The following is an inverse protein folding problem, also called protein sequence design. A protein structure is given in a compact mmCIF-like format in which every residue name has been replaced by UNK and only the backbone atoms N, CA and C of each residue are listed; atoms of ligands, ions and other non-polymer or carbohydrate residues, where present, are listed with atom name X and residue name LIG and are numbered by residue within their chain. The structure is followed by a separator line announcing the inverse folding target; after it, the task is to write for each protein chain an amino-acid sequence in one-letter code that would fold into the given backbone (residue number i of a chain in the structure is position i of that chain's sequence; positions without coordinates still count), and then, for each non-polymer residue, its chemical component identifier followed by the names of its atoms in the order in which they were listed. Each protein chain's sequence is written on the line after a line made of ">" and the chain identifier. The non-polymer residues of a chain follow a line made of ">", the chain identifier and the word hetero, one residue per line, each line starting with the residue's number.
data_IF_378335138758
#
_entry.id   IF_378335138758
#
_cell.length_a   1.000
_cell.length_b   1.000
_cell.length_c   1.000
_cell.angle_alpha   90.00
_cell.angle_beta   90.00
_cell.angle_gamma   90.00
#
_symmetry.space_group_name_H-M   'P 1'
#
loop_
_entity.id
_entity.type
_entity.pdbx_description
1 polymer ?
#
# COMPACT_ATOMS: atom_id res chain seq x y z
N UNK A 1 15.90 -6.00 -34.45
CA UNK A 1 14.19 -6.91 -33.95
C UNK A 1 15.48 -7.83 -33.46
N UNK A 2 15.83 -8.29 -32.26
CA UNK A 2 16.34 -9.68 -31.75
C UNK A 2 14.70 -9.86 -31.75
N UNK A 3 14.57 -11.45 -32.02
CA UNK A 3 13.65 -12.32 -32.19
C UNK A 3 13.51 -12.84 -30.92
N UNK A 4 12.82 -12.40 -29.81
CA UNK A 4 13.08 -12.89 -28.16
C UNK A 4 12.20 -13.75 -27.88
N UNK A 5 11.67 -14.55 -28.93
CA UNK A 5 10.50 -15.23 -28.76
C UNK A 5 11.68 -16.71 -28.21
N UNK A 6 11.34 -17.06 -26.90
CA UNK A 6 11.28 -18.53 -26.16
C UNK A 6 10.63 -19.42 -26.94
N UNK A 7 11.43 -20.72 -26.80
CA UNK A 7 10.97 -21.72 -27.47
C UNK A 7 9.61 -22.03 -27.06
N UNK A 8 8.65 -22.91 -27.50
CA UNK A 8 7.59 -22.91 -26.50
C UNK A 8 7.53 -24.13 -25.53
N UNK A 9 7.66 -23.94 -24.70
CA UNK A 9 8.21 -24.72 -23.34
C UNK A 9 6.50 -25.42 -22.90
N UNK A 10 6.70 -26.78 -22.48
CA UNK A 10 5.63 -27.89 -22.11
C UNK A 10 5.57 -27.06 -20.65
N UNK A 11 3.75 -27.25 -20.28
CA UNK A 11 3.79 -26.76 -18.95
C UNK A 11 3.98 -27.33 -18.20
N UNK A 12 4.04 -28.71 -17.72
CA UNK A 12 4.57 -29.74 -16.83
C UNK A 12 6.65 -29.30 -16.67
N UNK A 13 7.20 -28.94 -17.71
CA UNK A 13 8.51 -28.46 -17.89
C UNK A 13 8.60 -27.12 -16.84
N UNK A 14 7.69 -26.55 -17.32
CA UNK A 14 7.71 -24.94 -16.73
C UNK A 14 7.93 -25.38 -14.95
N UNK A 15 6.45 -26.02 -14.70
CA UNK A 15 6.24 -26.81 -13.32
C UNK A 15 7.36 -27.35 -12.52
N UNK A 16 8.12 -28.29 -13.27
CA UNK A 16 9.20 -29.31 -12.91
C UNK A 16 10.22 -27.95 -12.44
N UNK A 17 10.61 -27.09 -13.36
CA UNK A 17 11.87 -26.43 -13.32
C UNK A 17 11.46 -24.90 -11.92
N UNK A 18 10.37 -24.95 -12.02
CA UNK A 18 9.55 -23.99 -10.88
C UNK A 18 9.18 -24.54 -9.62
N UNK A 19 8.78 -25.49 -9.76
CA UNK A 19 8.80 -26.74 -8.08
C UNK A 19 11.10 -27.26 -7.68
N UNK A 20 11.89 -27.08 -8.54
CA UNK A 20 13.08 -26.91 -8.34
C UNK A 20 13.96 -25.81 -7.83
N UNK A 21 13.48 -24.52 -7.91
CA UNK A 21 14.09 -23.31 -8.03
C UNK A 21 13.22 -22.16 -7.16
N UNK A 22 12.05 -22.42 -6.87
CA UNK A 22 11.20 -21.33 -6.81
C UNK A 22 10.16 -21.36 -5.79
N UNK A 23 10.43 -20.92 -4.49
CA UNK A 23 9.56 -20.87 -3.43
C UNK A 23 8.54 -19.83 -3.22
N UNK A 24 7.35 -20.15 -3.55
CA UNK A 24 5.76 -19.48 -3.74
C UNK A 24 5.60 -18.88 -2.57
N UNK A 25 4.92 -17.46 -2.24
CA UNK A 25 4.04 -17.06 -1.15
C UNK A 25 2.81 -17.58 -0.60
N UNK A 26 2.65 -17.37 0.54
CA UNK A 26 1.16 -18.04 0.93
C UNK A 26 0.86 -19.31 0.47
N UNK A 27 1.68 -20.05 0.19
CA UNK A 27 1.03 -21.54 -0.09
C UNK A 27 1.76 -22.77 0.63
N UNK A 28 1.04 -23.79 0.63
CA UNK A 28 1.93 -25.00 1.07
C UNK A 28 2.81 -25.67 0.07
N UNK A 29 4.09 -25.63 -0.08
CA UNK A 29 4.59 -25.73 -0.73
C UNK A 29 4.95 -27.29 -1.87
N UNK A 30 4.56 -28.02 -0.79
CA UNK A 30 4.40 -29.33 -1.16
C UNK A 30 3.60 -29.86 -1.69
N UNK A 31 2.49 -29.28 -1.20
CA UNK A 31 0.97 -29.40 -1.67
C UNK A 31 1.20 -28.70 -3.13
N UNK A 32 1.63 -27.59 -3.87
CA UNK A 32 2.18 -26.43 -4.93
C UNK A 32 2.66 -27.62 -5.93
N UNK A 33 3.71 -28.39 -5.57
CA UNK A 33 4.53 -29.07 -6.20
C UNK A 33 4.15 -30.58 -6.87
N UNK A 34 2.77 -30.92 -6.00
CA UNK A 34 2.16 -31.77 -5.94
C UNK A 34 1.06 -31.88 -7.08
N UNK A 35 0.78 -30.74 -7.13
CA UNK A 35 -0.43 -29.93 -8.34
C UNK A 35 0.31 -29.29 -9.57
N UNK A 36 1.47 -28.78 -9.48
CA UNK A 36 1.74 -27.96 -9.93
C UNK A 36 1.47 -26.49 -10.24
N UNK A 37 1.92 -25.26 -10.53
CA UNK A 37 1.27 -24.04 -10.68
C UNK A 37 0.77 -23.71 -11.77
N UNK A 38 -0.45 -23.10 -12.25
CA UNK A 38 -0.86 -22.36 -12.92
C UNK A 38 0.76 -21.34 -13.77
N UNK A 39 0.87 -21.82 -15.16
CA UNK A 39 1.79 -20.63 -15.54
C UNK A 39 1.21 -19.74 -16.40
N UNK A 40 1.19 -18.97 -16.00
CA UNK A 40 0.37 -17.19 -16.80
C UNK A 40 1.56 -16.73 -17.81
N UNK A 41 0.95 -16.78 -19.35
CA UNK A 41 1.71 -16.12 -20.11
C UNK A 41 1.65 -14.80 -20.53
N UNK A 42 0.33 -14.48 -20.72
CA UNK A 42 -0.20 -13.40 -21.38
C UNK A 42 -1.57 -12.85 -21.29
N UNK A 43 -1.24 -11.18 -21.26
CA UNK A 43 -2.39 -10.43 -19.98
C UNK A 43 -2.63 -9.32 -21.27
N UNK A 44 -4.22 -9.34 -21.38
CA UNK A 44 -4.81 -7.87 -22.35
C UNK A 44 -6.14 -7.82 -21.97
N UNK A 45 -6.25 -6.51 -21.51
CA UNK A 45 -7.63 -6.05 -20.89
C UNK A 45 -8.00 -6.22 -20.06
N UNK A 46 -8.91 -7.01 -19.23
CA UNK A 46 -9.29 -7.79 -18.36
C UNK A 46 -9.14 -9.68 -17.91
N UNK A 47 -8.19 -9.94 -19.16
CA UNK A 47 -7.56 -11.40 -19.35
C UNK A 47 -6.77 -11.40 -18.80
N UNK A 48 -6.40 -12.77 -18.75
CA UNK A 48 -5.19 -13.66 -18.71
C UNK A 48 -5.40 -14.64 -19.60
N UNK A 49 -3.87 -15.13 -19.68
CA UNK A 49 -4.08 -16.97 -20.59
C UNK A 49 -2.72 -17.36 -20.05
N UNK A 50 -2.65 -18.67 -19.50
CA UNK A 50 -1.82 -19.74 -19.20
C UNK A 50 -0.95 -20.48 -20.54
N UNK A 51 -0.17 -21.05 -20.26
CA UNK A 51 0.90 -21.60 -21.04
C UNK A 51 -0.32 -22.98 -22.32
N UNK A 52 -1.17 -23.74 -21.53
CA UNK A 52 -2.09 -24.28 -22.00
C UNK A 52 -3.17 -23.41 -23.31
N UNK A 53 -3.36 -22.29 -23.03
CA UNK A 53 -4.41 -21.36 -23.81
C UNK A 53 -5.07 -21.27 -23.66
N UNK A 54 -5.86 -21.43 -21.76
CA UNK A 54 -6.97 -21.14 -21.31
C UNK A 54 -6.96 -19.58 -20.97
N UNK A 55 -7.88 -18.72 -21.13
CA UNK A 55 -8.39 -17.88 -21.02
C UNK A 55 -8.98 -17.43 -19.66
N UNK A 56 -8.97 -16.68 -18.55
CA UNK A 56 -9.59 -16.46 -17.60
C UNK A 56 -9.58 -14.87 -17.37
N UNK A 57 -10.98 -14.55 -16.61
CA UNK A 57 -11.02 -13.27 -16.25
C UNK A 57 -10.26 -12.96 -15.16
N UNK A 58 -9.74 -11.89 -15.01
CA UNK A 58 -9.10 -11.51 -13.69
C UNK A 58 -9.72 -10.77 -13.14
N UNK A 59 -10.82 -11.18 -12.17
CA UNK A 59 -11.77 -10.68 -11.43
C UNK A 59 -10.52 -10.19 -10.35
N UNK A 60 -9.58 -10.94 -9.46
CA UNK A 60 -8.35 -9.85 -8.66
C UNK A 60 -7.96 -8.80 -9.00
N UNK A 61 -7.49 -8.49 -10.29
CA UNK A 61 -6.82 -7.65 -11.06
C UNK A 61 -5.21 -7.65 -10.45
N UNK A 62 -4.99 -8.39 -11.22
CA UNK A 62 -3.32 -9.39 -10.51
C UNK A 62 -3.72 -9.30 -9.22
N UNK A 63 -3.36 -8.55 -8.41
CA UNK A 63 -3.25 -8.53 -6.82
C UNK A 63 -4.14 -7.10 -5.69
N UNK A 64 -5.58 -6.87 -6.83
CA UNK A 64 -5.37 -5.49 -6.18
C UNK A 64 -5.17 -4.21 -7.06
N UNK A 65 -3.94 -4.70 -8.30
CA UNK A 65 -3.11 -3.46 -8.72
C UNK A 65 -3.73 -3.22 -10.30
N UNK A 66 -3.97 -3.90 -10.87
CA UNK A 66 -4.14 -3.87 -12.36
C UNK A 66 -5.03 -2.76 -12.63
N UNK A 67 -5.25 -1.66 -12.18
CA UNK A 67 -6.17 -0.72 -12.57
C UNK A 67 -6.93 0.02 -13.61
N UNK A 68 -5.60 -0.11 -14.70
CA UNK A 68 -6.07 -0.02 -16.07
C UNK A 68 -5.96 -1.21 -16.57
N UNK A 69 -5.99 -2.45 -16.56
CA UNK A 69 -6.05 -3.84 -16.74
C UNK A 69 -4.24 -4.15 -17.51
N UNK A 70 -4.73 -5.08 -18.59
CA UNK A 70 -3.38 -5.31 -19.03
C UNK A 70 -3.18 -4.96 -20.35
N UNK A 71 -1.73 -4.67 -20.64
CA UNK A 71 -1.29 -4.89 -22.50
C UNK A 71 -1.67 -3.04 -22.55
N UNK A 72 -1.64 -2.30 -22.14
CA UNK A 72 -1.73 -0.84 -22.07
C UNK A 72 -0.67 -0.48 -22.32
N UNK A 73 0.11 0.18 -24.07
CA UNK A 73 1.00 0.57 -24.52
C UNK A 73 1.64 2.03 -24.24
N UNK A 74 0.70 3.05 -23.49
CA UNK A 74 1.43 4.23 -23.32
C UNK A 74 2.24 3.71 -22.26
N UNK A 75 1.70 2.42 -21.09
CA UNK A 75 2.45 2.88 -19.85
C UNK A 75 3.99 1.63 -20.63
N UNK A 76 3.57 0.98 -21.78
CA UNK A 76 4.76 0.09 -21.90
C UNK A 76 5.83 0.92 -22.99
N UNK A 77 5.33 1.89 -23.65
CA UNK A 77 6.36 3.22 -24.37
C UNK A 77 6.95 3.88 -23.13
N UNK A 78 5.90 4.49 -21.90
CA UNK A 78 6.91 5.18 -21.23
C UNK A 78 7.81 4.29 -20.41
N UNK A 79 7.40 3.70 -20.27
CA UNK A 79 8.91 2.19 -19.58
C UNK A 79 9.99 2.79 -20.35
N UNK A 80 10.14 2.22 -21.74
CA UNK A 80 10.97 1.94 -22.22
C UNK A 80 11.61 3.31 -22.84
N UNK A 81 11.17 4.33 -23.37
CA UNK A 81 11.29 5.98 -23.33
C UNK A 81 12.34 6.23 -22.19
N UNK A 82 12.09 5.94 -20.69
CA UNK A 82 12.71 6.21 -19.74
C UNK A 82 14.20 4.89 -19.55
N UNK A 83 14.30 3.93 -19.98
CA UNK A 83 15.10 3.32 -20.23
C UNK A 83 16.12 3.56 -20.77
N UNK A 84 15.90 4.26 -22.34
CA UNK A 84 16.72 4.44 -23.37
C UNK A 84 17.47 5.56 -22.89
N UNK A 85 16.91 7.01 -22.23
CA UNK A 85 17.14 8.22 -21.56
C UNK A 85 18.03 7.81 -20.20
N UNK A 86 17.74 7.24 -19.30
CA UNK A 86 17.91 7.17 -17.87
C UNK A 86 17.68 6.01 -17.36
N UNK A 87 18.17 4.70 -17.34
CA UNK A 87 17.46 3.44 -16.83
C UNK A 87 17.60 3.43 -15.49
N UNK A 88 18.55 4.35 -14.80
CA UNK A 88 18.81 4.14 -13.05
C UNK A 88 19.72 4.72 -12.77
N UNK A 89 19.41 5.97 -11.53
CA UNK A 89 20.59 6.84 -11.31
C UNK A 89 19.62 6.91 -9.50
N UNK A 90 20.41 7.17 -8.82
CA UNK A 90 19.95 6.97 -7.33
C UNK A 90 19.56 8.95 -7.03
N UNK A 91 18.91 8.64 -5.72
CA UNK A 91 18.07 9.76 -4.99
C UNK A 91 19.39 10.07 -3.76
N UNK A 92 20.52 9.56 -3.85
CA UNK A 92 21.31 10.30 -2.73
C UNK A 92 22.18 11.16 -2.90
N UNK A 93 22.92 11.67 -2.01
CA UNK A 93 24.04 12.68 -2.64
C UNK A 93 24.03 13.64 -3.36
N UNK A 94 22.95 14.17 -2.69
CA UNK A 94 21.95 15.25 -3.74
C UNK A 94 21.90 15.68 -5.07
N UNK A 95 21.67 14.23 -5.12
CA UNK A 95 21.02 14.04 -6.58
C UNK A 95 19.37 13.61 -6.55
N UNK A 96 19.04 13.88 -7.76
CA UNK A 96 17.49 13.72 -8.17
C UNK A 96 17.17 13.45 -10.06
N UNK A 97 16.17 13.32 -10.41
CA UNK A 97 16.30 13.12 -11.70
C UNK A 97 14.66 13.95 -12.34
N UNK A 98 14.48 13.70 -13.42
CA UNK A 98 13.23 14.68 -13.87
C UNK A 98 11.75 13.58 -13.69
N UNK A 99 11.74 12.32 -13.70
CA UNK A 99 10.70 11.17 -13.84
C UNK A 99 10.23 11.19 -12.59
N UNK A 100 10.73 11.45 -11.37
CA UNK A 100 10.63 11.45 -10.01
C UNK A 100 10.00 12.54 -9.16
N UNK A 101 10.59 13.68 -9.97
CA UNK A 101 9.90 15.32 -9.83
C UNK A 101 8.71 15.63 -10.24
N UNK A 102 8.18 14.86 -12.00
CA UNK A 102 7.40 14.82 -12.27
C UNK A 102 6.15 14.30 -11.75
N UNK A 103 6.57 12.82 -10.79
CA UNK A 103 5.28 12.31 -10.18
C UNK A 103 5.22 12.70 -9.45
N UNK A 104 6.08 13.31 -8.59
CA UNK A 104 5.88 13.93 -7.32
C UNK A 104 4.51 15.13 -7.75
N UNK A 105 5.03 16.22 -8.40
CA UNK A 105 4.01 17.49 -9.17
C UNK A 105 2.51 16.46 -9.58
N UNK A 106 2.73 15.80 -10.25
CA UNK A 106 1.75 15.07 -10.66
C UNK A 106 0.65 13.87 -9.51
N UNK A 107 1.27 13.52 -8.28
CA UNK A 107 0.28 12.74 -7.57
C UNK A 107 -0.12 13.93 -6.23
N UNK A 108 1.06 15.19 -6.27
CA UNK A 108 0.54 16.47 -5.55
C UNK A 108 -0.72 17.21 -6.15
N UNK A 109 -0.93 16.84 -7.29
CA UNK A 109 -2.20 17.70 -7.93
C UNK A 109 -3.13 16.61 -7.39
N UNK A 110 -3.50 15.55 -7.39
CA UNK A 110 -4.18 14.46 -6.63
C UNK A 110 -4.76 14.46 -5.69
N UNK A 111 -3.82 14.84 -4.79
CA UNK A 111 -4.13 15.02 -3.16
C UNK A 111 -4.77 16.61 -2.77
N UNK A 112 -5.28 16.33 -1.61
CA UNK A 112 -5.68 17.03 -0.79
C UNK A 112 -4.43 18.18 -0.39
N UNK A 113 -4.77 19.17 -0.44
CA UNK A 113 -3.59 20.72 0.40
C UNK A 113 -3.43 20.02 1.72
N UNK A 114 -3.57 19.48 2.37
CA UNK A 114 -3.27 18.70 3.56
C UNK A 114 -1.91 17.91 3.31
N UNK A 115 -1.40 17.56 2.35
CA UNK A 115 -0.31 16.81 1.93
C UNK A 115 0.49 17.94 1.07
N UNK A 116 1.98 17.19 1.02
CA UNK A 116 2.85 17.96 0.87
C UNK A 116 4.38 17.53 0.58
N UNK A 117 4.61 16.24 0.68
CA UNK A 117 6.17 15.43 0.59
C UNK A 117 5.51 14.05 0.38
N UNK A 118 6.68 13.40 -0.51
CA UNK A 118 6.61 11.78 -0.49
C UNK A 118 7.70 11.15 -0.16
N UNK A 119 7.64 9.88 -0.03
CA UNK A 119 8.77 9.27 0.37
C UNK A 119 8.70 7.87 -0.42
N UNK A 120 9.36 7.78 -1.64
CA UNK A 120 9.20 6.60 -2.46
C UNK A 120 9.80 5.14 -2.30
N UNK A 121 9.19 4.40 -2.44
CA UNK A 121 9.93 2.91 -2.01
C UNK A 121 9.40 2.06 -3.44
N UNK A 122 9.73 0.69 -3.05
CA UNK A 122 9.39 -0.13 -3.95
C UNK A 122 7.80 -1.33 -3.91
N UNK A 123 7.44 -0.72 -2.65
CA UNK A 123 6.64 -1.79 -2.39
C UNK A 123 5.39 -1.30 -1.67
N UNK A 124 4.39 -1.54 -0.85
CA UNK A 124 3.66 -1.28 -0.11
C UNK A 124 4.12 -1.80 1.61
N UNK A 125 4.87 -2.61 1.58
CA UNK A 125 5.99 -3.36 2.59
C UNK A 125 6.85 -2.37 3.19
N UNK A 126 7.72 -2.15 2.32
CA UNK A 126 8.74 -0.87 2.15
C UNK A 126 8.34 0.97 2.59
N UNK A 127 6.88 0.74 2.27
CA UNK A 127 6.10 2.42 2.55
C UNK A 127 5.85 1.72 4.07
N UNK A 128 5.27 0.67 4.66
CA UNK A 128 4.95 1.21 6.33
C UNK A 128 6.35 0.45 7.07
N UNK A 129 7.45 0.22 6.53
CA UNK A 129 8.53 0.15 6.82
C UNK A 129 9.24 1.60 7.58
N UNK A 130 9.09 2.35 6.05
CA UNK A 130 9.36 3.84 6.34
C UNK A 130 8.34 4.80 7.15
N UNK A 131 6.91 3.97 6.97
CA UNK A 131 6.12 5.03 8.13
C UNK A 131 6.64 4.84 9.79
N UNK A 132 7.01 3.56 10.00
CA UNK A 132 7.25 3.36 11.37
C UNK A 132 8.52 4.20 11.60
N UNK A 133 9.64 4.16 10.66
CA UNK A 133 10.60 5.01 10.87
C UNK A 133 10.23 6.85 11.09
N UNK A 134 9.38 7.16 10.10
CA UNK A 134 9.47 8.63 9.76
C UNK A 134 7.99 8.83 11.16
N UNK A 135 7.54 8.22 11.60
CA UNK A 135 6.30 8.54 13.06
C UNK A 135 7.48 8.19 14.02
N UNK A 136 7.89 7.74 14.04
CA UNK A 136 9.06 7.89 15.60
C UNK A 136 10.19 8.85 15.45
N UNK A 137 10.66 9.25 14.12
CA UNK A 137 11.62 10.48 13.83
C UNK A 137 10.81 12.05 14.26
N UNK A 138 9.52 11.79 13.88
CA UNK A 138 8.89 12.99 13.96
C UNK A 138 8.37 13.18 15.41
N UNK A 139 7.84 12.35 16.27
CA UNK A 139 8.36 12.72 17.88
C UNK A 139 9.30 12.55 18.79
N UNK A 140 10.59 12.26 18.12
CA UNK A 140 11.87 12.81 18.61
C UNK A 140 11.90 14.06 18.23
N UNK A 141 11.45 14.57 16.84
CA UNK A 141 11.65 15.92 16.59
C UNK A 141 10.61 16.83 17.28
N UNK A 142 9.46 16.61 17.70
CA UNK A 142 8.47 17.02 18.58
C UNK A 142 8.85 17.00 20.57
N UNK A 143 9.84 16.35 20.10
CA UNK A 143 10.88 16.22 21.95
C UNK A 143 9.98 15.39 23.33
N UNK A 144 9.24 14.13 22.31
CA UNK A 144 8.42 13.09 22.58
C UNK A 144 9.14 11.67 22.39
N UNK A 145 9.92 11.74 22.56
CA UNK A 145 10.80 10.36 21.81
C UNK A 145 10.49 8.81 22.52
N UNK A 146 9.42 8.96 23.65
CA UNK A 146 8.57 7.52 24.34
C UNK A 146 7.52 7.65 23.54
N UNK A 147 7.12 8.38 22.59
CA UNK A 147 5.84 8.17 21.82
C UNK A 147 6.39 7.28 20.17
N UNK A 148 6.13 6.06 20.44
CA UNK A 148 6.56 5.04 19.97
C UNK A 148 6.12 3.50 19.42
N UNK A 149 5.04 3.48 20.44
CA UNK A 149 3.92 2.40 20.24
C UNK A 149 3.42 2.94 19.01
N UNK A 150 3.07 1.70 17.63
CA UNK A 150 1.99 1.92 16.67
C UNK A 150 0.73 0.91 17.30
N UNK A 151 -0.32 1.51 16.70
CA UNK A 151 -1.60 0.35 17.10
C UNK A 151 -2.01 0.04 15.31
N UNK A 152 -2.37 -0.91 15.58
CA UNK A 152 -2.78 -1.39 14.10
C UNK A 152 -4.38 -1.94 14.36
N UNK A 153 -4.94 -3.14 13.38
CA UNK A 153 -6.08 -3.74 13.49
C UNK A 153 -5.51 -5.41 13.17
N UNK A 154 -6.32 -6.50 14.37
CA UNK A 154 -6.54 -7.55 13.47
C UNK A 154 -7.46 -7.56 12.44
N UNK A 155 -6.67 -8.89 11.71
CA UNK A 155 -6.95 -9.05 10.00
C UNK A 155 -6.37 -7.85 8.85
N UNK A 156 -6.02 -6.69 9.84
CA UNK A 156 -5.12 -6.19 9.09
C UNK A 156 -3.78 -6.26 8.17
N UNK A 157 -3.64 -6.18 6.96
CA UNK A 157 -2.58 -6.14 5.90
C UNK A 157 -1.59 -5.28 5.77
N UNK A 158 -0.16 -5.30 5.97
CA UNK A 158 0.17 -3.69 6.00
C UNK A 158 1.74 -4.51 5.32
N UNK A 159 2.00 -5.71 5.29
CA UNK A 159 2.85 -6.25 4.36
C UNK A 159 3.98 -7.11 5.11
N UNK A 160 4.87 -8.05 4.00
CA UNK A 160 5.40 -8.63 4.18
C UNK A 160 6.70 -8.99 4.98
N UNK A 161 7.27 -7.52 5.42
CA UNK A 161 8.62 -7.25 5.61
C UNK A 161 7.94 -7.38 7.46
N UNK A 162 9.33 -7.30 8.33
CA UNK A 162 9.15 -8.23 9.43
C UNK A 162 8.19 -6.53 10.70
N UNK A 163 8.46 -5.47 10.11
CA UNK A 163 7.45 -4.80 10.88
C UNK A 163 6.01 -4.46 10.03
N UNK A 164 6.05 -4.32 8.91
CA UNK A 164 4.79 -4.53 8.21
C UNK A 164 3.91 -5.57 8.21
N UNK A 165 4.83 -6.99 8.62
CA UNK A 165 4.06 -8.14 9.45
C UNK A 165 3.60 -8.15 10.94
N UNK A 166 4.43 -7.57 11.23
CA UNK A 166 4.19 -7.12 13.07
C UNK A 166 3.06 -5.79 12.91
N UNK A 167 3.00 -4.89 12.15
CA UNK A 167 1.94 -3.95 11.90
C UNK A 167 0.07 -4.61 11.59
N UNK A 168 0.51 -5.52 10.73
CA UNK A 168 -1.03 -5.85 10.28
C UNK A 168 -1.04 -6.92 11.66
N UNK A 169 -2.26 -7.68 11.52
CA UNK A 169 -3.21 -8.51 12.42
C UNK A 169 -3.46 -10.06 12.13
N UNK A 170 -2.68 -10.38 11.00
CA UNK A 170 -3.14 -11.98 10.63
C UNK A 170 -2.44 -12.64 11.02
N UNK A 171 -2.84 -13.50 12.17
CA UNK A 171 -2.01 -14.47 13.19
C UNK A 171 -1.42 -15.16 12.55
N UNK A 172 -1.79 -16.18 11.27
CA UNK A 172 -0.91 -17.18 11.08
C UNK A 172 0.14 -16.49 10.02
N UNK A 173 0.99 -15.35 10.08
CA UNK A 173 1.83 -14.00 9.53
C UNK A 173 2.60 -13.67 10.83
N UNK A 174 1.97 -13.67 11.79
CA UNK A 174 2.64 -13.74 12.97
C UNK A 174 3.83 -14.78 13.87
N UNK A 175 2.77 -16.22 13.08
CA UNK A 175 3.77 -17.25 13.57
C UNK A 175 5.06 -17.37 12.41
N UNK A 176 5.27 -17.09 11.82
CA UNK A 176 6.19 -16.84 10.43
C UNK A 176 7.45 -15.43 11.17
N UNK A 177 8.35 -16.41 12.40
CA UNK A 177 9.23 -15.08 12.35
C UNK A 177 9.27 -14.11 13.62
N UNK A 178 8.44 -14.48 14.53
CA UNK A 178 7.82 -13.66 15.35
C UNK A 178 7.12 -11.92 14.75
N UNK A 179 6.79 -11.32 16.33
CA UNK A 179 7.17 -9.72 15.75
C UNK A 179 7.77 -9.13 16.62
N UNK A 180 8.07 -7.36 16.49
CA UNK A 180 8.97 -6.52 16.75
C UNK A 180 7.94 -6.16 17.87
N UNK A 181 9.14 -5.41 18.89
CA UNK A 181 8.53 -4.56 20.31
C UNK A 181 7.58 -3.32 19.45
N UNK A 182 6.95 -2.57 20.48
CA UNK A 182 5.87 -1.46 20.25
C UNK A 182 4.79 -1.34 19.26
N UNK A 183 4.14 -2.83 18.99
CA UNK A 183 3.26 -2.81 18.19
C UNK A 183 1.77 -3.71 19.17
N UNK A 184 0.75 -2.67 18.54
CA UNK A 184 -1.03 -3.31 19.72
C UNK A 184 -1.60 -3.28 18.67
N UNK A 185 -2.46 -4.04 18.88
CA UNK A 185 -3.84 -4.16 18.11
C UNK A 185 -5.19 -4.07 18.75
N UNK A 186 -6.05 -3.67 17.96
CA UNK A 186 -7.11 -3.73 18.48
C UNK A 186 -8.51 -4.32 17.36
N UNK A 187 -9.90 -5.04 17.82
CA UNK A 187 -10.16 -5.28 17.16
C UNK A 187 -10.58 -4.60 15.54
N UNK A 188 -11.14 -5.78 14.78
CA UNK A 188 -11.50 -4.90 13.23
C UNK A 188 -13.32 -4.70 13.03
N UNK A 189 -13.59 -3.51 12.51
CA UNK A 189 -14.91 -3.28 12.53
C UNK A 189 -15.62 -4.38 11.83
N UNK A 190 -15.74 -5.50 12.04
CA UNK A 190 -16.42 -6.29 10.77
C UNK A 190 -17.87 -6.85 11.59
N UNK A 191 -18.85 -5.90 10.99
CA UNK A 191 -20.34 -5.64 11.22
C UNK A 191 -21.09 -7.34 11.48
N UNK A 192 -20.64 -8.03 10.28
CA UNK A 192 -21.30 -9.59 10.07
C UNK A 192 -20.60 -10.30 11.06
N UNK A 193 -19.66 -10.45 11.08
CA UNK A 193 -19.18 -11.19 12.75
C UNK A 193 -19.51 -10.75 14.20
N UNK A 194 -19.15 -10.02 13.98
CA UNK A 194 -19.46 -9.30 15.55
C UNK A 194 -20.80 -7.82 15.80
N UNK A 195 -21.54 -7.63 14.92
CA UNK A 195 -22.25 -6.83 15.03
C UNK A 195 -23.42 -7.34 16.04
N UNK A 196 -24.08 -8.50 16.31
CA UNK A 196 -24.70 -8.80 17.25
C UNK A 196 -26.23 -8.10 17.03
N UNK A 197 -26.86 -7.67 18.27
CA UNK A 197 -27.74 -7.05 18.07
C UNK A 197 -27.98 -5.12 17.85
N UNK A 198 -26.44 -5.14 17.84
CA UNK A 198 -26.07 -3.82 17.69
C UNK A 198 -26.82 -3.23 16.25
N UNK A 199 -26.98 -1.78 16.20
CA UNK A 199 -27.43 -0.50 14.86
C UNK A 199 -25.92 -1.02 14.00
N UNK A 200 -25.48 -1.21 12.74
CA UNK A 200 -24.32 -0.46 12.32
C UNK A 200 -23.42 0.69 13.27
N UNK A 201 -24.28 1.11 13.22
CA UNK A 201 -23.38 3.14 13.79
C UNK A 201 -23.11 3.28 15.26
N UNK A 202 -24.08 2.15 16.29
CA UNK A 202 -23.81 1.89 17.33
C UNK A 202 -22.63 1.14 17.23
N UNK A 203 -22.43 -0.32 16.80
CA UNK A 203 -21.42 -1.45 16.27
C UNK A 203 -20.11 -0.26 15.71
N UNK A 204 -20.01 0.72 14.82
CA UNK A 204 -18.96 1.27 14.35
C UNK A 204 -18.30 2.02 15.70
N UNK A 205 -18.90 2.96 16.58
CA UNK A 205 -18.48 3.80 17.50
C UNK A 205 -18.01 2.72 18.41
N UNK A 206 -18.92 1.77 18.91
CA UNK A 206 -18.00 1.11 19.72
C UNK A 206 -16.81 0.48 19.18
N UNK A 207 -16.18 0.05 18.28
CA UNK A 207 -15.50 -0.97 17.20
C UNK A 207 -14.20 0.30 17.67
N UNK A 208 -14.33 1.61 17.31
CA UNK A 208 -13.60 3.04 16.96
C UNK A 208 -13.23 3.20 18.41
N UNK A 209 -14.11 3.16 19.75
CA UNK A 209 -13.63 3.49 21.26
C UNK A 209 -12.70 2.51 22.17
N UNK A 210 -12.64 1.57 20.82
CA UNK A 210 -11.21 0.02 21.32
C UNK A 210 -9.76 0.92 21.31
N UNK A 211 -10.21 1.96 20.45
CA UNK A 211 -8.68 2.67 20.07
C UNK A 211 -8.57 3.73 21.44
N UNK A 212 -9.61 3.81 21.48
CA UNK A 212 -9.02 5.08 22.93
C UNK A 212 -9.04 4.19 24.14
N UNK A 213 -9.74 2.65 24.40
CA UNK A 213 -9.05 2.15 25.29
C UNK A 213 -7.57 1.50 25.47
N UNK A 214 -7.53 1.15 24.35
CA UNK A 214 -6.16 0.77 24.00
C UNK A 214 -4.66 1.57 24.24
N UNK A 215 -5.02 3.12 23.77
CA UNK A 215 -4.46 4.35 23.92
C UNK A 215 -4.50 4.25 25.54
N UNK A 216 -5.30 4.85 26.26
CA UNK A 216 -5.66 4.55 27.93
C UNK A 216 -4.45 3.57 28.53
N UNK A 217 -4.81 1.97 28.53
CA UNK A 217 -3.97 1.33 29.02
C UNK A 217 -2.84 0.86 28.37
N UNK A 218 -2.18 1.62 27.13
CA UNK A 218 -0.72 1.80 26.97
C UNK A 218 0.18 3.16 27.62
N UNK A 219 -0.87 4.35 27.75
CA UNK A 219 -0.29 5.76 28.17
C UNK A 219 -0.65 6.09 27.09
N UNK A 220 -1.28 7.59 26.73
CA UNK A 220 -1.25 7.99 26.09
C UNK A 220 -0.13 9.03 25.06
N UNK A 221 0.77 8.60 26.36
CA UNK A 221 2.68 9.71 25.87
C UNK A 221 3.41 8.51 25.31
N UNK A 222 3.26 7.01 25.02
CA UNK A 222 3.49 6.48 24.63
C UNK A 222 3.06 5.73 22.98
N UNK A 223 2.01 6.23 22.58
CA UNK A 223 1.16 5.79 21.22
C UNK A 223 1.43 6.72 20.29
N UNK A 224 2.47 6.58 19.44
CA UNK A 224 2.78 6.74 18.72
C UNK A 224 1.60 7.81 17.10
N UNK A 225 0.72 6.68 17.06
CA UNK A 225 0.09 6.26 15.69
C UNK A 225 -0.54 5.44 15.75
N UNK A 226 -1.34 5.53 14.74
CA UNK A 226 -2.39 4.47 14.46
C UNK A 226 -2.64 3.96 13.06
N UNK A 227 -2.02 3.08 12.75
CA UNK A 227 -2.47 2.45 11.01
C UNK A 227 -3.24 1.48 10.74
N UNK A 228 -4.20 2.09 9.76
CA UNK A 228 -5.42 1.06 9.04
C UNK A 228 -5.44 0.93 7.68
N UNK A 229 -5.87 0.00 6.83
CA UNK A 229 -6.61 0.08 5.89
C UNK A 229 -8.27 1.26 6.04
N UNK A 230 -8.47 2.01 5.08
CA UNK A 230 -9.71 2.53 5.23
C UNK A 230 -10.64 1.81 5.32
N UNK A 231 -10.46 0.26 4.09
CA UNK A 231 -11.61 -1.26 4.50
C UNK A 231 -10.59 -2.01 4.54
N UNK A 232 -10.78 -3.31 5.11
CA UNK A 232 -9.59 -4.15 4.79
C UNK A 232 -9.93 -4.90 3.65
N UNK A 233 -8.96 -4.93 2.86
CA UNK A 233 -8.97 -5.44 1.61
C UNK A 233 -8.67 -7.51 1.72
N UNK A 234 -7.47 -7.66 2.22
CA UNK A 234 -6.56 -8.81 2.29
C UNK A 234 -7.71 -9.49 3.42
N UNK A 235 -7.87 -8.89 4.60
CA UNK A 235 -8.36 -9.33 6.17
C UNK A 235 -9.43 -9.69 5.73
N UNK A 236 -10.47 -9.71 5.14
CA UNK A 236 -11.71 -10.20 4.15
C UNK A 236 -12.95 -9.32 3.31
N UNK A 237 -12.46 -8.04 2.78
CA UNK A 237 -13.10 -7.42 2.76
C UNK A 237 -13.96 -6.81 3.16
N UNK A 238 -13.42 -6.25 4.57
CA UNK A 238 -14.00 -5.72 5.93
C UNK A 238 -14.26 -3.71 5.59
N UNK A 239 -15.54 -3.63 5.68
CA UNK A 239 -16.29 -2.22 5.07
C UNK A 239 -16.36 -1.97 6.94
N UNK A 240 -15.89 -0.61 7.32
CA UNK A 240 -16.20 -0.04 8.20
C UNK A 240 -17.37 0.55 8.70
N UNK A 241 -18.23 0.57 9.51
CA UNK A 241 -19.56 1.65 9.30
C UNK A 241 -19.54 2.90 9.26
N UNK A 242 -20.19 3.82 8.79
CA UNK A 242 -20.12 5.21 8.69
C UNK A 242 -19.86 6.06 9.90
N UNK A 243 -20.09 5.84 10.99
CA UNK A 243 -19.65 5.92 12.54
C UNK A 243 -18.34 5.68 12.80
N UNK A 244 -17.66 4.81 11.98
CA UNK A 244 -15.90 3.96 12.53
C UNK A 244 -14.99 5.32 12.70
N UNK A 245 -14.95 5.88 11.27
CA UNK A 245 -13.55 6.75 10.94
C UNK A 245 -13.90 7.73 11.61
N UNK A 246 -15.06 9.08 11.24
CA UNK A 246 -15.17 10.04 12.05
C UNK A 246 -14.55 10.30 13.91
N UNK A 247 -15.12 8.84 13.99
CA UNK A 247 -14.90 8.84 16.32
C UNK A 247 -13.44 8.34 16.10
N UNK A 248 -12.38 7.33 15.14
CA UNK A 248 -10.85 7.25 15.23
C UNK A 248 -10.09 8.42 14.97
N UNK A 249 -10.89 9.36 13.93
CA UNK A 249 -10.07 10.64 13.89
C UNK A 249 -10.49 11.32 15.10
N UNK A 250 -11.52 12.04 15.99
CA UNK A 250 -11.48 12.38 16.89
C UNK A 250 -10.94 12.00 17.62
N UNK A 251 -10.43 10.44 18.25
CA UNK A 251 -9.74 9.88 19.67
C UNK A 251 -8.19 10.50 19.08
N UNK A 252 -7.52 10.08 17.78
CA UNK A 252 -6.19 10.49 17.32
C UNK A 252 -6.08 12.01 17.69
N UNK A 253 -6.60 12.80 17.47
CA UNK A 253 -6.62 13.96 17.79
C UNK A 253 -6.44 14.39 19.56
N UNK A 254 -7.90 13.82 19.80
CA UNK A 254 -7.72 13.95 21.33
C UNK A 254 -6.38 13.76 22.14
N UNK A 255 -5.97 12.45 21.65
CA UNK A 255 -4.49 11.99 22.52
C UNK A 255 -3.53 12.54 21.58
N UNK A 256 -3.40 13.42 20.70
CA UNK A 256 -2.61 13.59 19.59
C UNK A 256 -1.17 12.18 19.17
N UNK A 257 -2.11 11.34 18.85
CA UNK A 257 -1.26 9.77 17.86
C UNK A 257 -1.93 10.73 16.58
N UNK A 258 -0.75 10.22 16.01
CA UNK A 258 -1.16 10.23 14.19
C UNK A 258 -1.87 9.27 13.52
N UNK A 259 -3.07 9.65 12.84
CA UNK A 259 -3.53 9.01 12.03
C UNK A 259 -2.75 8.56 10.51
N UNK A 260 -2.61 6.80 10.51
CA UNK A 260 -1.99 6.41 9.32
C UNK A 260 -2.79 5.88 8.65
N UNK A 261 -3.00 6.51 7.31
CA UNK A 261 -3.83 4.90 6.47
C UNK A 261 -2.93 4.82 5.38
N UNK A 262 -3.27 3.15 5.36
CA UNK A 262 -2.74 2.70 4.46
C UNK A 262 -3.59 2.04 3.22
N UNK A 263 -3.57 3.24 2.12
CA UNK A 263 -3.95 3.23 0.78
C UNK A 263 -3.53 2.22 -0.27
N UNK A 264 -2.72 1.44 -0.12
CA UNK A 264 -2.15 0.46 -0.47
C UNK A 264 -2.97 -0.21 -2.00
N UNK A 265 -4.64 -0.73 -1.12
CA UNK A 265 -5.15 -1.46 -1.87
C UNK A 265 -6.34 -0.02 -2.37
N UNK A 266 -6.75 1.11 -1.57
CA UNK A 266 -8.32 2.02 -1.68
C UNK A 266 -7.56 3.13 -2.22
N UNK A 267 -5.97 3.31 -2.68
CA UNK A 267 -6.00 4.30 -3.79
C UNK A 267 -6.20 4.16 -4.88
N UNK A 268 -5.74 5.09 -5.63
CA UNK A 268 -5.66 5.57 -7.13
C UNK A 268 -7.17 4.58 -8.00
N UNK A 269 -8.65 5.14 -7.21
CA UNK A 269 -9.56 5.21 -8.08
C UNK A 269 -10.55 3.88 -7.64
N UNK A 270 -9.87 3.08 -6.65
CA UNK A 270 -10.76 1.58 -6.21
C UNK A 270 -11.99 2.09 -5.66
N UNK A 271 -12.26 3.19 -4.66
CA UNK A 271 -13.70 3.17 -4.34
C UNK A 271 -14.32 4.51 -4.92
N UNK A 272 -14.34 5.00 -6.58
CA UNK A 272 -14.79 6.31 -6.91
C UNK A 272 -13.81 7.54 -6.47
N UNK A 273 -13.46 7.59 -5.63
CA UNK A 273 -12.16 8.52 -5.03
C UNK A 273 -10.36 8.23 -5.45
N UNK A 274 -10.23 9.13 -5.50
CA UNK A 274 -8.07 9.40 -5.55
C UNK A 274 -7.95 8.01 -4.72
N UNK A 275 -8.09 8.54 -3.15
CA UNK A 275 -7.85 7.85 -1.92
C UNK A 275 -9.31 7.70 -1.22
N UNK A 276 -8.89 6.29 -0.80
CA UNK A 276 -10.34 5.57 -0.12
C UNK A 276 -10.43 6.68 1.22
N UNK A 277 -9.59 6.65 1.69
CA UNK A 277 -9.77 7.90 3.01
C UNK A 277 -11.10 9.17 2.58
N UNK A 278 -10.99 9.50 1.17
CA UNK A 278 -12.17 10.82 1.26
C UNK A 278 -13.11 10.02 0.70
N UNK A 279 -13.57 9.02 0.43
CA UNK A 279 -14.66 7.75 0.44
C UNK A 279 -15.29 7.99 1.70
N UNK A 280 -14.60 7.51 2.64
CA UNK A 280 -15.26 7.18 4.21
C UNK A 280 -14.70 8.51 4.77
N UNK A 281 -14.65 9.67 4.16
CA UNK A 281 -14.89 11.43 5.32
C UNK A 281 -13.56 11.58 6.02
N UNK A 282 -12.13 10.57 6.18
CA UNK A 282 -11.25 11.45 7.16
C UNK A 282 -10.10 11.86 6.58
N UNK A 283 -9.25 12.56 7.48
CA UNK A 283 -7.90 12.82 6.88
C UNK A 283 -6.94 12.96 7.81
N UNK A 284 -6.24 11.25 7.13
CA UNK A 284 -4.97 11.24 8.19
C UNK A 284 -4.02 11.65 7.89
N UNK A 285 -2.55 11.68 9.04
CA UNK A 285 -1.37 12.45 8.77
C UNK A 285 -0.59 11.83 7.78
N UNK A 286 -0.70 10.38 7.40
CA UNK A 286 0.22 10.29 6.49
C UNK A 286 -0.50 8.90 5.15
N UNK A 287 -0.34 8.73 4.38
CA UNK A 287 -0.88 7.80 3.56
C UNK A 287 0.57 6.68 2.98
N UNK A 288 0.10 5.76 3.13
CA UNK A 288 0.91 4.31 2.45
C UNK A 288 0.07 4.20 0.91
N UNK A 289 1.12 4.29 0.06
CA UNK A 289 0.54 4.08 -1.11
C UNK A 289 1.63 3.07 -2.25
N UNK A 290 0.76 2.33 -2.96
CA UNK A 290 1.36 1.60 -4.19
C UNK A 290 0.71 0.67 -5.09
N UNK A 291 0.85 -0.30 -5.42
CA UNK A 291 -0.08 -1.12 -6.39
C UNK A 291 -0.78 -0.48 -7.44
N UNK A 292 -2.02 0.10 -7.32
CA UNK A 292 -2.41 1.23 -8.56
C UNK A 292 -1.49 2.27 -8.83
N UNK A 293 -0.67 2.83 -7.62
CA UNK A 293 -0.10 3.88 -8.46
C UNK A 293 1.00 2.95 -9.82
N UNK A 294 1.21 2.47 -10.21
CA UNK A 294 1.66 2.15 -11.50
C UNK A 294 0.47 1.22 -11.97
N UNK A 295 -0.03 0.74 -11.76
CA UNK A 295 -1.22 -0.87 -12.03
C UNK A 295 -0.66 -1.73 -12.08
N UNK A 296 0.44 -1.73 -11.81
CA UNK A 296 1.24 -3.00 -11.20
C UNK A 296 1.93 -3.06 -12.60
N UNK A 297 2.10 -2.36 -13.44
CA UNK A 297 3.44 -2.79 -14.49
C UNK A 297 4.64 -2.28 -13.99
N UNK A 298 5.26 -1.72 -12.95
CA UNK A 298 6.38 -2.11 -12.56
C UNK A 298 5.87 -1.75 -10.96
N UNK A 299 7.19 -2.14 -10.15
CA UNK A 299 7.50 -2.63 -8.66
C UNK A 299 7.36 -0.89 -7.99
N UNK A 300 6.17 -0.05 -7.22
CA UNK A 300 6.68 1.29 -6.65
C UNK A 300 5.81 1.33 -5.71
N UNK A 301 5.85 1.37 -4.31
CA UNK A 301 5.68 2.32 -3.41
C UNK A 301 5.89 3.94 -2.76
N UNK A 302 4.86 4.17 -1.78
CA UNK A 302 5.46 5.51 -1.21
C UNK A 302 4.76 5.83 -0.16
N UNK A 303 5.89 6.62 1.11
CA UNK A 303 5.06 7.09 1.93
C UNK A 303 4.68 8.82 1.62
N UNK A 304 3.24 9.06 1.64
CA UNK A 304 2.93 10.44 1.70
C UNK A 304 2.67 11.09 3.08
N UNK A 305 3.16 12.57 3.08
CA UNK A 305 2.96 12.97 4.37
C UNK A 305 2.30 14.39 4.71
N UNK A 306 1.45 14.28 5.49
CA UNK A 306 0.87 15.75 5.80
C UNK A 306 2.25 16.82 5.98
N UNK A 307 1.65 17.65 5.37
CA UNK A 307 2.35 19.38 5.83
C UNK A 307 2.78 19.26 7.41
N UNK A 308 2.27 19.04 8.33
CA UNK A 308 2.88 18.94 9.68
C UNK A 308 3.90 18.01 9.96
N UNK A 309 4.29 16.68 9.33
CA UNK A 309 5.06 15.76 9.52
C UNK A 309 5.96 16.29 8.54
N UNK A 310 6.06 16.28 7.46
CA UNK A 310 6.78 17.31 6.59
C UNK A 310 7.87 18.68 6.87
N UNK A 311 7.10 19.53 7.60
CA UNK A 311 7.85 20.60 8.20
C UNK A 311 8.46 20.25 9.43
N UNK A 312 8.39 19.14 9.63
CA UNK A 312 9.17 18.91 11.01
C UNK A 312 10.31 18.32 10.47
N UNK A 313 10.56 17.56 10.13
CA UNK A 313 11.23 16.91 8.80
C UNK A 313 12.33 17.63 8.38
N UNK A 314 11.59 18.59 7.70
CA UNK A 314 12.63 19.43 6.93
C UNK A 314 13.19 20.57 7.46
N UNK A 315 12.76 21.36 8.30
CA UNK A 315 13.37 21.95 9.18
C UNK A 315 13.90 22.51 10.59
N UNK A 316 13.72 20.59 11.38
CA UNK A 316 14.65 20.35 12.52
C UNK A 316 14.69 18.83 12.53
N UNK A 317 14.62 17.94 11.27
CA UNK A 317 14.94 16.55 11.41
C UNK A 317 16.95 16.51 10.79
N UNK A 318 17.17 17.28 10.38
CA UNK A 318 18.79 16.71 10.28
C UNK A 318 18.61 15.74 8.97
N UNK A 319 19.80 15.13 9.06
CA UNK A 319 19.83 14.12 8.22
C UNK A 319 18.47 13.05 8.60
N UNK A 320 17.93 12.77 7.31
CA UNK A 320 17.10 11.83 7.34
C UNK A 320 17.94 10.90 7.11
N UNK A 321 18.08 9.80 8.37
CA UNK A 321 19.38 8.24 7.95
C UNK A 321 18.22 7.14 7.38
N UNK A 322 17.47 7.60 6.71
CA UNK A 322 16.49 6.49 6.05
C UNK A 322 16.78 6.19 4.27
N UNK A 323 16.28 5.14 3.63
CA UNK A 323 16.66 5.29 2.06
C UNK A 323 16.86 3.73 1.60
N UNK A 324 16.38 3.70 0.42
CA UNK A 324 16.01 2.47 -0.19
C UNK A 324 16.83 2.70 -1.27
N UNK A 325 17.74 1.51 -2.23
CA UNK A 325 18.73 1.88 -3.71
C UNK A 325 17.68 2.41 -4.54
N UNK A 326 16.69 1.58 -4.50
CA UNK A 326 15.45 1.95 -5.88
C UNK A 326 14.46 2.77 -5.33
N UNK A 327 14.45 4.01 -4.31
CA UNK A 327 13.52 4.43 -4.43
C UNK A 327 13.70 5.66 -5.56
N UNK A 328 12.44 5.62 -6.11
CA UNK A 328 12.40 6.78 -6.72
C UNK A 328 12.53 6.29 -8.26
N UNK A 329 12.63 4.95 -8.28
CA UNK A 329 13.41 4.32 -9.64
C UNK A 329 13.01 4.84 -11.14
N UNK A 330 14.08 5.48 -12.15
CA UNK A 330 13.42 6.54 -12.61
C UNK A 330 11.95 5.66 -14.05
N UNK A 331 12.44 4.58 -14.02
CA UNK A 331 11.52 3.60 -15.09
C UNK A 331 9.97 3.81 -14.38
N UNK A 332 10.22 3.61 -13.04
CA UNK A 332 9.22 3.45 -12.11
C UNK A 332 8.07 4.40 -11.73
N UNK A 333 9.03 5.24 -11.95
CA UNK A 333 8.49 6.88 -11.58
C UNK A 333 7.30 6.97 -13.01
N UNK A 334 8.43 7.18 -14.12
CA UNK A 334 7.85 7.13 -15.57
C UNK A 334 6.47 6.60 -16.09
N UNK A 335 6.37 5.42 -15.52
CA UNK A 335 5.39 4.44 -15.90
C UNK A 335 4.03 4.82 -14.45
N UNK A 336 4.58 5.93 -13.91
CA UNK A 336 3.78 6.15 -12.41
C UNK A 336 3.18 7.22 -12.98
N UNK A 337 3.80 8.53 -13.70
CA UNK A 337 3.27 9.77 -14.30
C UNK A 337 2.10 9.31 -15.54
N UNK A 338 2.68 8.14 -16.38
CA UNK A 338 1.39 7.90 -17.33
C UNK A 338 0.61 7.71 -16.50
N UNK A 339 0.73 6.42 -15.78
CA UNK A 339 -0.61 5.62 -15.33
C UNK A 339 -1.39 6.65 -14.51
N UNK A 340 -1.25 7.66 -13.43
CA UNK A 340 -2.04 9.14 -13.11
C UNK A 340 -2.65 9.66 -14.02
N UNK A 341 -2.16 10.37 -14.95
CA UNK A 341 -2.61 10.26 -16.08
C UNK A 341 -3.87 10.42 -16.86
N UNK A 342 -3.37 8.95 -17.07
CA UNK A 342 -4.59 7.66 -17.63
C UNK A 342 -5.79 7.55 -16.85
N UNK A 343 -5.33 7.71 -15.49
CA UNK A 343 -6.73 6.81 -14.88
C UNK A 343 -7.28 8.65 -14.70
N UNK A 344 -6.28 9.96 -14.44
CA UNK A 344 -7.43 10.91 -14.67
C UNK A 344 -8.07 11.54 -16.03
N UNK A 345 -7.32 11.62 -17.12
CA UNK A 345 -7.40 12.06 -18.34
C UNK A 345 -8.74 11.20 -18.97
N UNK A 346 -8.44 9.65 -18.25
CA UNK A 346 -9.80 8.76 -19.74
C UNK A 346 -10.85 8.72 -18.26
N UNK A 347 -11.07 9.30 -17.17
CA UNK A 347 -11.69 9.27 -16.43
C UNK A 347 -12.25 7.86 -15.53
N UNK A 348 -11.41 7.29 -15.36
CA UNK A 348 -11.71 5.86 -15.01
C UNK A 348 -12.24 6.42 -13.14
N UNK A 349 -11.68 7.26 -12.44
CA UNK A 349 -11.51 7.45 -11.11
C UNK A 349 -13.31 7.83 -10.96
N UNK A 350 -13.64 8.76 -11.89
CA UNK A 350 -15.34 8.60 -12.00
C UNK A 350 -16.15 8.05 -12.19
N UNK A 351 -15.40 7.29 -13.49
CA UNK A 351 -16.66 5.90 -13.81
C UNK A 351 -16.73 4.68 -12.55
N UNK A 352 -15.79 4.69 -11.74
CA UNK A 352 -15.75 3.83 -10.82
C UNK A 352 -17.09 4.46 -9.47
N UNK A 353 -17.32 5.38 -9.78
CA UNK A 353 -17.89 6.01 -8.42
C UNK A 353 -19.48 6.39 -9.41
N UNK A 354 -19.99 6.31 -10.21
CA UNK A 354 -21.06 6.04 -11.25
C UNK A 354 -21.55 4.66 -11.29
N UNK A 355 -20.76 3.47 -11.42
CA UNK A 355 -21.08 2.00 -11.23
C UNK A 355 -21.17 1.66 -9.81
#
# INVERSE_FOLDING_TARGET
>A
MTDNTRAPRDTRDYQKADAAHHIHAFLDQKALNAEGPRVMVRGEGLHLWDNDGNRYLDGMSGLWCTNLGYGRKDLTAAATAQLDELPYYNMFFHTTHPAVIELSETLFSLLPDHYSHAIYTNSGSEANEVLIRTVRRFWQIEGKPQKKIMIGRWNGYHGSTLAATALGGMKFMHEMGGLIPDIAHIDEPYFFAAGGDLTPAEFGRRCALQLEEKILELGADNVAGFIAEPFQGAGGMIFPPESYWPEIQRICRQYDVLLCADEVIGGFGRTGEWFAHQHFGFQPDTLSIAKGLTSGYIPMGGLVLSKRIAQALVEEGGVFAHGLTYSGHPVAAAVAVANLRALRDEGWVSAVKND
#
